data_IF_540680270788
#
_entry.id   IF_540680270788
#
_cell.length_a   1.000
_cell.length_b   1.000
_cell.length_c   1.000
_cell.angle_alpha   90.00
_cell.angle_beta   90.00
_cell.angle_gamma   90.00
#
_symmetry.space_group_name_H-M   'P 1'
#
loop_
_entity.id
_entity.type
_entity.pdbx_description
1 polymer ?
#
# COMPACT_ATOMS: atom_id res chain seq x y z
N UNK A 1 -34.10 7.14 1.97
CA UNK A 1 -32.50 8.04 2.43
C UNK A 1 -31.71 6.73 2.35
N UNK A 2 -31.00 7.20 1.33
CA UNK A 2 -29.13 6.72 1.89
C UNK A 2 -28.93 7.22 2.82
N UNK A 3 -28.47 6.74 4.38
CA UNK A 3 -27.88 7.28 5.23
C UNK A 3 -26.29 7.12 4.77
N UNK A 4 -26.19 8.41 5.18
CA UNK A 4 -24.40 8.40 4.75
C UNK A 4 -23.82 7.44 5.65
N UNK A 5 -23.02 6.68 4.93
CA UNK A 5 -22.31 5.47 5.90
C UNK A 5 -21.12 5.86 6.67
N UNK A 6 -21.25 6.74 7.97
CA UNK A 6 -20.36 7.13 8.91
C UNK A 6 -19.15 5.95 8.80
N UNK A 7 -17.63 6.13 8.50
CA UNK A 7 -16.57 5.21 8.58
C UNK A 7 -15.57 5.15 9.74
N UNK A 8 -16.18 6.45 10.18
CA UNK A 8 -15.30 6.88 11.74
C UNK A 8 -15.41 5.77 12.54
N UNK A 9 -16.56 4.96 12.44
CA UNK A 9 -17.31 4.08 13.86
C UNK A 9 -16.46 2.71 13.76
N UNK A 10 -16.27 2.52 12.37
CA UNK A 10 -15.17 1.32 11.86
C UNK A 10 -13.60 1.08 12.74
N UNK A 11 -13.40 0.27 13.87
CA UNK A 11 -12.26 0.21 14.13
C UNK A 11 -11.18 -0.21 13.03
N UNK A 12 -9.65 0.82 13.08
CA UNK A 12 -9.04 0.40 12.29
C UNK A 12 -9.21 1.09 10.75
N UNK A 13 -10.33 1.58 10.18
CA UNK A 13 -10.60 1.35 9.22
C UNK A 13 -9.89 2.52 8.15
N UNK A 14 -9.94 3.75 8.77
CA UNK A 14 -9.34 4.89 8.54
C UNK A 14 -7.55 4.47 8.74
N UNK A 15 -7.30 4.10 9.33
CA UNK A 15 -5.57 3.77 9.57
C UNK A 15 -5.27 2.72 8.52
N UNK A 16 -6.08 1.65 8.29
CA UNK A 16 -5.59 0.98 7.05
C UNK A 16 -5.95 1.35 5.91
N UNK A 17 -7.11 2.22 5.59
CA UNK A 17 -6.78 3.63 3.96
C UNK A 17 -5.86 4.51 4.01
N UNK A 18 -5.07 4.64 4.98
CA UNK A 18 -3.80 5.84 5.03
C UNK A 18 -2.69 4.65 4.49
N UNK A 19 -2.71 3.55 4.67
CA UNK A 19 -1.89 2.58 4.34
C UNK A 19 -1.73 2.25 2.55
N UNK A 20 -3.24 2.64 1.80
CA UNK A 20 -3.33 2.09 0.73
C UNK A 20 -3.52 3.49 -0.39
N UNK A 21 -3.25 3.49 -1.98
CA UNK A 21 -2.72 4.43 -2.55
C UNK A 21 -3.43 5.50 -2.43
N UNK A 22 -2.76 6.77 -2.63
CA UNK A 22 -3.65 8.05 -2.19
C UNK A 22 -4.12 7.92 -4.23
N UNK A 23 -5.76 8.34 -4.20
CA UNK A 23 -6.55 8.06 -5.20
C UNK A 23 -5.85 8.55 -6.31
N UNK A 24 -5.55 7.79 -7.54
CA UNK A 24 -4.73 8.42 -8.54
C UNK A 24 -5.91 8.57 -9.96
N UNK A 25 -5.86 9.92 -10.13
CA UNK A 25 -6.81 10.75 -10.88
C UNK A 25 -7.24 9.53 -12.55
N UNK A 26 -6.50 8.56 -12.75
CA UNK A 26 -6.25 7.89 -14.08
C UNK A 26 -6.48 6.08 -13.87
N UNK A 27 -7.01 5.76 -12.51
CA UNK A 27 -6.74 4.21 -12.13
C UNK A 27 -8.02 4.28 -11.46
N UNK A 28 -9.11 4.43 -11.95
CA UNK A 28 -10.18 4.42 -11.66
C UNK A 28 -10.88 2.78 -11.51
N UNK A 29 -10.27 1.49 -11.55
CA UNK A 29 -10.23 0.08 -11.13
C UNK A 29 -9.70 0.16 -9.36
N UNK A 30 -8.98 0.55 -9.40
CA UNK A 30 -7.96 0.86 -7.55
C UNK A 30 -9.05 1.79 -7.42
N UNK A 31 -9.40 2.48 -7.47
CA UNK A 31 -10.46 4.01 -6.24
C UNK A 31 -11.39 2.52 -6.27
N UNK A 32 -12.16 2.62 -7.42
CA UNK A 32 -13.39 1.43 -7.53
C UNK A 32 -13.46 0.04 -6.56
N UNK A 33 -12.08 -0.27 -6.86
CA UNK A 33 -12.06 -1.52 -5.94
C UNK A 33 -12.22 -1.15 -4.24
N UNK A 34 -11.07 0.20 -4.16
CA UNK A 34 -11.08 0.44 -2.21
C UNK A 34 -12.55 0.90 -2.04
N UNK A 35 -12.98 1.61 -2.64
CA UNK A 35 -14.12 2.29 -2.21
C UNK A 35 -14.87 1.10 -1.92
N UNK A 36 -15.41 0.39 -2.90
CA UNK A 36 -16.71 -0.60 -2.96
C UNK A 36 -16.36 -1.83 -1.77
N UNK A 37 -15.29 -2.09 -1.83
CA UNK A 37 -14.76 -2.75 -0.27
C UNK A 37 -15.03 -1.99 1.30
N UNK A 38 -14.68 -0.56 1.03
CA UNK A 38 -14.90 0.02 2.13
C UNK A 38 -16.46 0.05 2.13
N UNK A 39 -16.97 0.22 1.29
CA UNK A 39 -18.50 0.32 1.61
C UNK A 39 -19.28 -0.91 2.05
N UNK A 40 -18.68 -2.38 1.38
CA UNK A 40 -18.83 -3.48 2.30
C UNK A 40 -18.49 -3.92 3.40
N UNK A 41 -17.53 -3.02 4.18
CA UNK A 41 -17.13 -3.01 5.20
C UNK A 41 -18.17 -1.86 6.16
N UNK A 42 -18.35 -0.63 6.14
CA UNK A 42 -19.18 -0.18 6.86
C UNK A 42 -20.43 -0.27 7.08
N UNK A 43 -21.25 -1.45 6.05
CA UNK A 43 -22.60 -1.28 5.53
C UNK A 43 -22.61 -2.95 6.61
N UNK A 44 -21.45 -3.68 6.49
CA UNK A 44 -21.64 -4.62 7.29
C UNK A 44 -21.37 -4.79 9.09
N UNK A 45 -20.54 -3.87 9.13
CA UNK A 45 -20.39 -3.31 10.24
C UNK A 45 -21.46 -3.03 10.93
N UNK A 46 -21.92 -1.67 10.65
CA UNK A 46 -23.14 -1.20 10.52
C UNK A 46 -24.27 -1.97 10.90
N UNK A 47 -24.04 -3.23 10.34
CA UNK A 47 -25.56 -4.63 10.61
C UNK A 47 -24.85 -5.20 11.78
N UNK A 48 -23.96 -5.07 12.60
CA UNK A 48 -23.48 -6.28 13.31
C UNK A 48 -23.11 -7.28 12.46
N UNK A 49 -23.05 -7.61 10.97
CA UNK A 49 -22.47 -8.58 10.61
C UNK A 49 -20.82 -8.37 10.73
N UNK A 50 -19.92 -8.71 11.45
CA UNK A 50 -18.80 -8.62 11.77
C UNK A 50 -17.96 -9.06 11.00
N UNK A 51 -18.00 -10.35 11.07
CA UNK A 51 -17.46 -11.49 10.00
C UNK A 51 -17.38 -11.22 8.55
N UNK A 52 -18.40 -10.30 8.14
CA UNK A 52 -18.34 -10.28 6.79
C UNK A 52 -17.99 -8.66 6.18
N UNK A 53 -18.26 -7.98 7.46
CA UNK A 53 -16.91 -6.41 7.19
C UNK A 53 -15.81 -7.13 7.92
N UNK A 54 -15.16 -8.50 8.22
CA UNK A 54 -13.51 -8.33 8.46
C UNK A 54 -13.31 -9.15 7.10
N UNK A 55 -14.21 -9.74 6.41
CA UNK A 55 -13.74 -10.14 4.92
C UNK A 55 -13.65 -8.91 4.20
N UNK A 56 -14.22 -7.92 4.30
CA UNK A 56 -14.00 -6.54 3.65
C UNK A 56 -12.49 -5.63 4.18
N UNK A 57 -11.89 -6.22 5.52
CA UNK A 57 -10.86 -5.58 5.83
C UNK A 57 -9.89 -6.45 5.30
N UNK A 58 -10.06 -7.34 5.61
CA UNK A 58 -8.68 -8.67 4.92
C UNK A 58 -8.69 -8.59 3.61
N UNK A 59 -9.90 -7.95 2.43
CA UNK A 59 -9.29 -7.71 0.94
C UNK A 59 -8.52 -5.98 0.85
N UNK A 60 -8.93 -5.39 1.80
CA UNK A 60 -7.77 -4.06 1.61
C UNK A 60 -7.02 -4.51 2.64
N UNK A 61 -6.64 -5.11 3.06
CA UNK A 61 -5.02 -6.06 3.75
C UNK A 61 -4.69 -6.84 2.44
N UNK A 62 -5.15 -7.68 1.82
CA UNK A 62 -4.40 -8.26 0.59
C UNK A 62 -4.09 -7.05 -0.74
N UNK A 63 -5.16 -6.17 -0.70
CA UNK A 63 -4.54 -4.96 -1.40
C UNK A 63 -3.38 -3.84 -1.28
N UNK A 64 -3.23 -3.71 -0.10
CA UNK A 64 -1.77 -3.30 0.66
C UNK A 64 -0.80 -4.40 0.07
N UNK A 65 -1.17 -5.87 0.51
CA UNK A 65 -0.17 -6.90 0.25
C UNK A 65 0.58 -6.34 -1.48
N UNK A 66 -0.45 -6.49 -2.17
CA UNK A 66 0.17 -6.49 -3.97
C UNK A 66 0.39 -4.78 -4.16
N UNK A 67 0.01 -3.75 -3.00
CA UNK A 67 0.69 -2.10 -3.37
C UNK A 67 2.32 -2.91 -2.61
N UNK A 68 2.14 -3.36 -2.27
CA UNK A 68 3.80 -3.84 -1.50
C UNK A 68 4.41 -4.02 -2.55
N UNK A 69 3.88 -5.34 -2.89
CA UNK A 69 4.75 -6.03 -3.93
C UNK A 69 5.11 -5.28 -4.76
N UNK A 70 4.50 -4.32 -5.25
CA UNK A 70 4.48 -3.74 -6.73
C UNK A 70 5.68 -2.89 -6.42
N UNK A 71 5.56 -1.91 -5.54
CA UNK A 71 6.80 -1.13 -4.75
C UNK A 71 8.00 -1.92 -4.77
N UNK A 72 8.04 -3.02 -4.38
CA UNK A 72 9.08 -3.95 -4.04
C UNK A 72 9.91 -3.93 -5.77
N UNK A 73 8.95 -4.25 -6.88
CA UNK A 73 9.46 -4.70 -7.89
C UNK A 73 9.88 -3.19 -8.47
N UNK A 74 10.04 -1.98 -8.26
CA UNK A 74 10.44 -1.26 -8.57
C UNK A 74 11.56 -0.35 -8.36
N UNK A 75 11.63 -0.95 -6.64
CA UNK A 75 12.71 -0.41 -6.04
C UNK A 75 13.52 -1.09 -6.16
N UNK A 76 13.66 -2.49 -6.11
CA UNK A 76 14.56 -3.57 -5.85
C UNK A 76 14.59 -4.48 -7.75
N UNK A 77 14.63 -3.93 -8.37
CA UNK A 77 14.45 -4.46 -9.60
C UNK A 77 14.98 -6.11 -9.91
N UNK A 78 16.57 -5.80 -9.65
CA UNK A 78 16.96 -7.52 -9.80
C UNK A 78 16.51 -8.46 -8.72
N UNK A 79 16.80 -8.47 -7.44
CA UNK A 79 16.46 -8.56 -6.39
C UNK A 79 15.17 -9.60 -6.77
N UNK A 80 14.00 -7.92 -6.97
CA UNK A 80 12.10 -8.83 -7.82
C UNK A 80 12.78 -9.94 -8.83
N UNK A 81 13.23 -9.64 -9.62
CA UNK A 81 13.27 -10.48 -10.98
C UNK A 81 13.91 -11.92 -10.68
N UNK A 82 14.75 -12.09 -9.85
CA UNK A 82 15.44 -13.10 -8.91
C UNK A 82 14.45 -14.16 -8.24
N UNK A 83 13.94 -13.00 -7.36
CA UNK A 83 12.69 -14.29 -6.61
C UNK A 83 11.79 -14.39 -7.43
N UNK A 84 10.66 -13.57 -8.55
CA UNK A 84 9.85 -13.86 -8.91
C UNK A 84 9.76 -15.17 -10.42
N UNK A 85 11.40 -16.37 -10.51
CA UNK A 85 11.52 -17.01 -11.22
C UNK A 85 10.79 -18.28 -10.52
N UNK A 86 10.80 -18.06 -9.53
CA UNK A 86 10.33 -19.29 -8.81
C UNK A 86 8.31 -19.25 -8.80
N UNK A 87 8.02 -18.15 -8.97
CA UNK A 87 6.88 -17.58 -8.64
C UNK A 87 5.42 -18.50 -9.28
N UNK A 88 4.82 -18.80 -9.10
CA UNK A 88 3.93 -20.04 -9.73
C UNK A 88 2.43 -19.06 -9.48
N UNK A 89 1.52 -18.85 -10.53
CA UNK A 89 0.01 -18.68 -10.58
C UNK A 89 -0.78 -19.75 -9.66
N UNK A 90 -1.99 -19.54 -9.15
CA UNK A 90 -3.23 -20.61 -9.28
C UNK A 90 -3.43 -21.65 -10.93
N UNK A 91 -3.53 -22.76 -10.55
CA UNK A 91 -3.95 -23.78 -11.67
C UNK A 91 -4.93 -22.95 -12.35
N UNK A 92 -4.51 -23.16 -13.84
CA UNK A 92 -5.33 -22.40 -15.23
C UNK A 92 -5.46 -20.89 -15.26
N UNK A 93 -4.25 -19.95 -14.50
CA UNK A 93 -3.93 -18.49 -14.69
C UNK A 93 -2.90 -18.60 -15.44
N UNK A 94 -1.85 -19.51 -15.86
CA UNK A 94 -0.54 -19.13 -16.23
C UNK A 94 -0.41 -18.47 -17.81
N UNK A 95 -1.55 -18.00 -18.23
CA UNK A 95 -1.48 -17.06 -19.66
C UNK A 95 -1.37 -15.75 -19.40
N UNK A 96 -2.28 -15.46 -17.75
CA UNK A 96 -2.77 -14.26 -17.52
C UNK A 96 -1.97 -13.64 -16.53
N UNK A 97 -0.73 -14.41 -15.94
CA UNK A 97 0.28 -14.09 -14.89
C UNK A 97 1.84 -13.59 -15.56
N UNK A 98 1.61 -12.42 -15.74
CA UNK A 98 2.59 -11.66 -16.18
C UNK A 98 3.05 -10.41 -15.19
N UNK A 99 3.29 -11.56 -14.14
CA UNK A 99 4.18 -10.84 -13.08
C UNK A 99 5.48 -9.75 -13.13
N UNK A 100 6.16 -10.44 -13.96
CA UNK A 100 7.59 -10.00 -14.53
C UNK A 100 7.33 -8.50 -14.97
N UNK A 101 6.19 -8.27 -15.92
CA UNK A 101 6.08 -6.69 -16.74
C UNK A 101 4.55 -6.53 -16.19
N UNK A 102 4.00 -6.84 -14.55
CA UNK A 102 2.99 -6.30 -14.57
C UNK A 102 2.62 -4.64 -14.76
N UNK A 103 1.25 -4.72 -15.40
CA UNK A 103 0.63 -3.00 -15.50
C UNK A 103 -0.23 -2.71 -14.51
N UNK A 104 -0.37 -3.39 -13.78
CA UNK A 104 -1.47 -3.25 -12.53
C UNK A 104 -0.98 -4.25 -11.33
N UNK A 105 -1.40 -3.64 -9.85
CA UNK A 105 -1.27 -4.60 -8.54
C UNK A 105 -1.85 -5.97 -8.60
N UNK A 106 -3.32 -5.83 -9.47
CA UNK A 106 -3.95 -6.75 -9.42
C UNK A 106 -3.78 -7.98 -9.91
N UNK A 107 -2.44 -7.95 -10.86
CA UNK A 107 -1.67 -9.12 -11.44
C UNK A 107 -1.23 -10.23 -10.24
N UNK A 108 -0.68 -9.83 -9.23
CA UNK A 108 -0.46 -10.56 -7.84
C UNK A 108 -1.32 -11.30 -7.31
N UNK A 109 -3.06 -11.06 -7.71
CA UNK A 109 -4.00 -11.65 -6.89
C UNK A 109 -3.92 -13.20 -7.98
N UNK A 110 -3.05 -13.49 -8.78
CA UNK A 110 -3.11 -14.44 -9.78
C UNK A 110 -2.41 -15.62 -9.00
N UNK A 111 -1.22 -15.03 -8.31
CA UNK A 111 -0.23 -16.09 -7.15
C UNK A 111 -1.55 -16.17 -5.70
N UNK A 112 -0.64 -17.53 -5.49
CA UNK A 112 -1.54 -17.83 -3.90
C UNK A 112 -0.74 -16.55 -3.27
N UNK A 113 -1.96 -16.60 -2.13
CA UNK A 113 -1.65 -14.89 -1.24
C UNK A 113 -0.56 -15.28 -0.66
N UNK A 114 -0.50 -16.73 0.42
CA UNK A 114 0.59 -16.64 1.24
C UNK A 114 1.95 -17.04 0.31
N UNK A 115 1.67 -17.15 -1.26
CA UNK A 115 3.37 -17.08 -1.59
C UNK A 115 3.84 -15.64 -1.74
N UNK A 116 3.04 -14.59 -2.10
CA UNK A 116 3.03 -13.13 -2.35
C UNK A 116 3.69 -12.77 -0.97
N UNK A 117 3.64 -13.09 -0.15
CA UNK A 117 4.47 -12.66 1.20
C UNK A 117 5.73 -13.17 1.26
N UNK A 118 6.34 -14.08 1.10
CA UNK A 118 7.94 -14.39 0.74
C UNK A 118 8.59 -13.61 -0.06
N UNK A 119 7.62 -12.94 -1.42
CA UNK A 119 8.87 -11.96 -1.93
C UNK A 119 9.35 -10.11 -1.04
N UNK A 120 8.48 -10.58 0.29
CA UNK A 120 9.08 -9.78 1.66
C UNK A 120 10.10 -9.77 2.10
N UNK A 121 10.79 -10.88 1.70
CA UNK A 121 12.16 -11.21 2.34
C UNK A 121 12.99 -10.06 1.54
N UNK A 122 12.61 -9.46 0.46
CA UNK A 122 13.33 -8.51 -0.10
C UNK A 122 13.61 -7.52 0.85
N UNK A 123 12.78 -7.26 1.07
CA UNK A 123 12.54 -6.35 2.23
C UNK A 123 13.00 -6.49 3.94
N UNK A 124 13.67 -7.64 4.11
CA UNK A 124 14.31 -8.06 5.59
C UNK A 124 13.41 -8.52 6.28
N UNK A 125 11.88 -8.44 5.61
CA UNK A 125 10.88 -9.47 6.46
C UNK A 125 11.54 -10.90 7.35
N UNK A 126 11.50 -11.36 8.51
CA UNK A 126 12.28 -12.65 8.71
C UNK A 126 10.69 -13.73 8.85
N UNK A 127 11.52 -14.66 8.66
CA UNK A 127 10.40 -15.98 8.86
C UNK A 127 8.97 -15.83 9.35
N UNK A 128 9.17 -15.52 10.77
CA UNK A 128 8.32 -15.39 11.66
C UNK A 128 7.03 -13.87 11.32
N UNK A 129 7.32 -12.74 10.66
CA UNK A 129 6.70 -12.25 9.88
C UNK A 129 5.63 -12.48 8.88
N UNK A 130 6.52 -13.18 8.21
CA UNK A 130 6.06 -13.94 6.59
C UNK A 130 4.93 -14.69 7.37
N UNK A 131 5.05 -15.50 8.30
CA UNK A 131 4.15 -16.49 8.73
C UNK A 131 2.94 -15.94 9.18
N UNK A 132 3.13 -14.53 10.03
CA UNK A 132 1.79 -14.35 10.70
C UNK A 132 1.02 -13.15 9.22
N UNK A 133 1.66 -13.29 8.22
CA UNK A 133 0.91 -12.89 6.99
C UNK A 133 0.20 -14.12 6.76
N UNK A 134 0.64 -15.43 6.33
CA UNK A 134 0.30 -16.14 6.25
C UNK A 134 -1.08 -16.78 6.85
N UNK A 135 -1.12 -16.90 8.51
CA UNK A 135 -1.72 -16.86 9.26
C UNK A 135 -2.97 -16.31 9.38
N UNK A 136 -2.81 -14.88 8.56
CA UNK A 136 -4.09 -14.22 8.72
C UNK A 136 -4.50 -14.88 7.18
N UNK A 137 -4.37 -14.69 6.05
CA UNK A 137 -5.11 -15.50 5.23
C UNK A 137 -5.73 -16.94 5.32
N UNK A 138 -5.06 -17.67 6.32
CA UNK A 138 -5.44 -18.81 6.90
C UNK A 138 -6.96 -18.95 7.59
N UNK A 139 -6.62 -17.78 8.55
CA UNK A 139 -7.73 -17.21 9.37
C UNK A 139 -8.95 -17.46 8.50
N UNK A 140 -8.80 -16.20 7.36
CA UNK A 140 -10.12 -15.75 6.72
C UNK A 140 -10.37 -16.86 5.90
N UNK A 141 -9.24 -17.89 5.36
CA UNK A 141 -9.84 -19.16 4.01
C UNK A 141 -10.63 -19.58 5.13
N UNK A 142 -10.51 -20.01 6.29
CA UNK A 142 -11.24 -21.52 7.30
C UNK A 142 -12.28 -20.31 7.60
N UNK A 143 -12.73 -19.20 8.13
CA UNK A 143 -14.00 -18.74 8.01
C UNK A 143 -14.95 -18.19 7.02
N UNK A 144 -14.21 -18.23 5.86
CA UNK A 144 -15.27 -18.19 4.38
C UNK A 144 -15.53 -19.44 4.10
N UNK A 145 -15.24 -20.98 4.48
CA UNK A 145 -15.82 -22.01 4.22
C UNK A 145 -16.95 -21.74 4.77
N UNK A 146 -18.36 -22.49 3.99
CA UNK A 146 -19.77 -22.20 3.99
C UNK A 146 -19.84 -23.14 5.36
N UNK A 147 -19.58 -24.04 6.91
CA UNK A 147 -19.65 -24.36 7.83
C UNK A 147 -20.83 -24.14 8.55
N UNK A 148 -21.38 -22.77 8.47
CA UNK A 148 -22.89 -22.14 8.73
C UNK A 148 -22.46 -21.76 10.63
N UNK A 149 -20.83 -21.67 10.57
CA UNK A 149 -20.10 -21.16 12.21
C UNK A 149 -19.81 -19.73 11.84
N UNK A 150 -20.21 -18.87 12.67
CA UNK A 150 -19.39 -17.49 12.55
C UNK A 150 -18.44 -17.30 14.25
N UNK A 151 -17.40 -16.92 13.62
CA UNK A 151 -15.93 -17.05 14.98
C UNK A 151 -15.80 -15.53 15.18
N UNK A 152 -16.59 -14.04 14.52
CA UNK A 152 -16.70 -13.14 15.04
C UNK A 152 -18.06 -12.55 15.13
N UNK A 153 -18.89 -12.07 16.51
CA UNK A 153 -19.79 -12.42 16.22
C UNK A 153 -20.32 -11.44 17.20
N UNK A 154 -19.32 -10.20 17.83
CA UNK A 154 -19.62 -8.96 18.62
C UNK A 154 -18.25 -8.19 18.17
N UNK A 155 -18.21 -6.95 18.35
CA UNK A 155 -17.46 -5.77 18.30
C UNK A 155 -15.78 -5.97 18.71
N UNK A 156 -16.28 -6.37 20.15
CA UNK A 156 -14.66 -6.64 20.83
C UNK A 156 -14.04 -7.79 19.65
N UNK A 157 -14.27 -8.77 19.32
CA UNK A 157 -13.29 -10.19 18.65
C UNK A 157 -13.57 -9.19 17.12
N UNK A 158 -13.98 -8.67 16.99
CA UNK A 158 -13.73 -7.60 15.68
C UNK A 158 -12.81 -6.89 15.59
N UNK A 159 -12.77 -6.11 16.65
CA UNK A 159 -11.52 -4.78 16.72
C UNK A 159 -10.17 -6.02 17.12
N UNK A 160 -10.20 -6.76 18.17
CA UNK A 160 -9.48 -7.85 18.39
C UNK A 160 -8.99 -8.46 16.85
N UNK A 161 -9.69 -8.44 15.73
CA UNK A 161 -8.89 -9.41 14.81
C UNK A 161 -8.74 -8.43 13.58
N UNK A 162 -9.04 -7.49 13.59
CA UNK A 162 -8.66 -5.95 12.73
C UNK A 162 -7.28 -5.36 13.60
N UNK A 163 -6.96 -5.50 14.29
CA UNK A 163 -5.76 -5.01 14.83
C UNK A 163 -5.17 -5.84 14.60
N UNK A 164 -4.90 -6.97 14.51
CA UNK A 164 -3.82 -8.11 14.04
C UNK A 164 -3.55 -7.62 12.70
N UNK A 165 -4.33 -7.47 11.34
CA UNK A 165 -4.12 -7.06 10.28
C UNK A 165 -3.71 -5.85 10.51
N UNK A 166 -3.92 -4.91 10.97
CA UNK A 166 -3.22 -3.65 11.15
C UNK A 166 -1.87 -3.55 11.93
N UNK A 167 -1.27 -4.37 12.68
CA UNK A 167 -0.15 -4.44 13.15
C UNK A 167 0.42 -5.32 12.41
N UNK A 168 -0.17 -6.23 11.82
CA UNK A 168 1.36 -6.75 10.01
C UNK A 168 1.18 -5.54 8.96
N UNK A 169 0.20 -4.41 8.92
CA UNK A 169 0.18 -3.81 7.96
C UNK A 169 1.45 -2.78 8.23
N UNK A 170 1.33 -2.65 9.85
CA UNK A 170 2.34 -1.14 10.53
C UNK A 170 3.80 -2.29 10.45
N UNK A 171 3.81 -3.51 10.46
CA UNK A 171 5.02 -4.01 10.67
C UNK A 171 5.74 -3.71 9.06
N UNK A 172 5.10 -4.84 8.28
CA UNK A 172 5.50 -4.12 6.78
C UNK A 172 5.94 -3.22 6.59
N UNK A 173 5.34 -1.97 6.76
CA UNK A 173 5.64 -0.82 6.68
C UNK A 173 6.70 -0.28 7.10
N UNK A 174 7.07 -0.73 8.15
CA UNK A 174 8.68 -0.18 9.22
C UNK A 174 9.60 -0.70 8.02
N UNK A 175 9.31 -2.14 7.45
CA UNK A 175 10.52 -2.46 6.61
C UNK A 175 10.82 -1.63 5.20
N UNK A 176 9.40 -1.33 4.57
CA UNK A 176 9.57 -0.50 3.99
C UNK A 176 10.57 0.85 3.76
N UNK A 177 10.51 1.28 5.44
CA UNK A 177 10.93 2.45 5.06
C UNK A 177 12.49 3.21 4.72
N UNK A 178 12.94 2.42 4.79
CA UNK A 178 14.23 2.32 4.14
C UNK A 178 14.34 2.44 2.82
N UNK A 179 13.69 1.19 2.04
CA UNK A 179 13.47 1.31 0.86
C UNK A 179 12.58 2.40 0.11
N UNK A 180 11.85 3.03 0.82
CA UNK A 180 11.23 4.29 0.41
C UNK A 180 12.20 5.39 0.38
N UNK A 181 12.91 5.83 1.27
CA UNK A 181 13.82 7.04 1.35
C UNK A 181 14.90 6.73 0.54
N UNK A 182 15.56 5.29 0.27
CA UNK A 182 16.61 5.29 -1.30
C UNK A 182 15.58 5.61 -2.11
N UNK A 183 14.59 5.18 -2.44
CA UNK A 183 13.83 5.48 -3.91
C UNK A 183 13.73 6.93 -4.00
N UNK A 184 12.81 7.50 -2.78
CA UNK A 184 12.42 9.36 -2.83
C UNK A 184 13.75 10.07 -3.08
N UNK A 185 14.72 9.54 -2.65
CA UNK A 185 16.36 10.10 -2.53
C UNK A 185 16.60 10.14 -4.71
N UNK A 186 16.67 8.89 -5.09
CA UNK A 186 16.35 8.82 -6.78
C UNK A 186 15.32 9.50 -7.34
N UNK A 187 14.01 9.85 -7.08
CA UNK A 187 12.71 11.09 -7.50
C UNK A 187 14.15 12.08 -7.29
N UNK A 188 13.97 12.58 -6.71
CA UNK A 188 14.73 13.82 -6.60
C UNK A 188 15.72 14.34 -7.51
N UNK A 189 16.65 13.16 -7.34
CA UNK A 189 17.78 13.12 -8.11
C UNK A 189 17.75 13.31 -9.20
N UNK A 190 16.68 12.71 -10.01
CA UNK A 190 15.94 12.44 -11.38
C UNK A 190 15.70 13.63 -11.66
N UNK A 191 14.65 14.51 -11.00
CA UNK A 191 14.43 15.67 -10.74
C UNK A 191 14.94 16.76 -11.45
N UNK A 192 16.30 16.65 -10.22
CA UNK A 192 17.27 17.96 -10.58
C UNK A 192 17.96 17.72 -11.68
N UNK A 193 18.42 16.79 -12.23
CA UNK A 193 18.97 16.53 -13.45
C UNK A 193 18.44 16.27 -15.02
N UNK A 194 16.83 16.52 -14.42
CA UNK A 194 16.06 16.71 -15.87
C UNK A 194 15.87 15.43 -16.04
N UNK A 195 15.75 14.37 -15.96
CA UNK A 195 15.47 13.40 -16.37
C UNK A 195 13.74 13.23 -16.60
N UNK A 196 13.17 13.63 -16.09
CA UNK A 196 11.94 13.70 -16.22
C UNK A 196 11.28 14.63 -17.35
N UNK A 197 11.28 14.09 -18.49
CA UNK A 197 11.02 15.06 -20.03
C UNK A 197 9.35 15.70 -19.53
N UNK A 198 9.71 16.40 -20.05
CA UNK A 198 8.45 17.22 -20.10
C UNK A 198 7.75 17.77 -18.31
N UNK A 199 8.47 17.61 -17.44
CA UNK A 199 7.75 17.95 -15.98
C UNK A 199 8.78 19.32 -15.13
N UNK A 200 8.95 20.13 -15.67
CA UNK A 200 9.09 20.95 -14.54
C UNK A 200 8.86 21.50 -13.12
N UNK A 201 7.89 21.25 -12.92
CA UNK A 201 7.03 21.61 -11.44
C UNK A 201 7.25 20.26 -10.56
N UNK A 202 7.42 20.28 -9.39
CA UNK A 202 6.87 19.35 -8.40
C UNK A 202 5.96 18.43 -7.77
N UNK A 203 5.17 19.63 -8.45
CA UNK A 203 3.70 19.14 -8.07
C UNK A 203 3.10 17.62 -9.21
N UNK A 204 4.17 18.28 -10.36
CA UNK A 204 3.76 17.14 -11.60
C UNK A 204 4.29 15.82 -11.11
N UNK A 205 5.45 15.86 -10.54
CA UNK A 205 6.23 14.17 -9.85
C UNK A 205 5.58 14.38 -8.67
N UNK A 206 5.30 14.99 -7.94
CA UNK A 206 4.45 14.15 -6.71
C UNK A 206 2.66 13.60 -7.48
N UNK A 207 2.21 14.27 -7.94
CA UNK A 207 1.08 13.27 -8.59
C UNK A 207 1.36 12.41 -9.71
N UNK A 208 1.98 12.47 -10.81
CA UNK A 208 1.81 11.34 -11.75
C UNK A 208 3.35 10.29 -11.21
N UNK A 209 4.46 10.96 -10.95
CA UNK A 209 5.79 9.54 -10.71
C UNK A 209 5.39 9.09 -9.51
N UNK A 210 5.08 9.88 -8.28
CA UNK A 210 5.14 9.14 -7.07
C UNK A 210 3.31 8.69 -6.66
N UNK A 211 2.51 9.30 -6.54
CA UNK A 211 1.15 9.00 -6.22
C UNK A 211 0.18 8.30 -7.27
N UNK A 212 0.80 8.68 -8.86
CA UNK A 212 -0.32 7.40 -9.54
C UNK A 212 0.85 6.23 -9.83
N UNK A 213 1.92 6.47 -10.92
CA UNK A 213 2.89 5.71 -10.73
C UNK A 213 3.17 4.41 -10.04
N UNK A 214 3.76 5.24 -8.95
CA UNK A 214 4.40 3.91 -7.57
C UNK A 214 3.74 3.72 -6.86
N UNK A 215 2.48 4.20 -6.60
CA UNK A 215 1.01 3.54 -5.95
C UNK A 215 1.48 4.11 -4.28
N UNK A 216 1.82 5.77 -4.39
CA UNK A 216 1.95 6.01 -2.91
C UNK A 216 0.98 6.14 -1.99
N UNK A 217 1.25 5.58 -0.73
CA UNK A 217 0.03 5.91 0.26
C UNK A 217 0.11 7.48 1.00
N UNK A 218 -0.79 7.89 1.63
CA UNK A 218 -0.72 8.59 2.80
C UNK A 218 0.29 8.58 3.64
N UNK A 219 0.97 7.25 4.48
CA UNK A 219 1.94 7.34 5.08
C UNK A 219 3.10 7.53 4.55
N UNK A 220 3.33 6.66 3.42
CA UNK A 220 4.71 6.81 2.46
C UNK A 220 5.04 8.31 2.10
N UNK A 221 3.96 8.79 1.77
CA UNK A 221 4.25 10.04 1.28
C UNK A 221 4.52 10.77 2.86
N UNK A 222 4.23 10.47 3.83
CA UNK A 222 4.60 11.42 5.46
C UNK A 222 5.91 11.06 5.30
N UNK A 223 6.30 9.43 4.76
CA UNK A 223 8.12 9.53 4.73
C UNK A 223 9.04 10.32 4.22
N UNK A 224 8.70 10.34 2.80
CA UNK A 224 8.97 11.47 1.75
C UNK A 224 9.36 13.13 2.28
N UNK A 225 8.03 13.37 3.27
CA UNK A 225 8.35 14.67 3.81
C UNK A 225 8.86 14.43 5.19
N UNK A 226 8.72 13.78 5.77
CA UNK A 226 9.64 13.79 6.75
C UNK A 226 11.60 13.39 6.25
N UNK A 227 11.93 13.07 5.01
CA UNK A 227 13.03 13.11 4.87
C UNK A 227 13.89 14.19 5.07
N UNK A 228 14.77 14.45 5.40
CA UNK A 228 16.09 15.54 5.08
C UNK A 228 16.99 15.73 3.45
N UNK A 229 16.47 16.70 3.18
CA UNK A 229 17.42 16.65 2.20
C UNK A 229 18.86 17.42 2.27
N UNK A 230 19.24 17.64 3.44
CA UNK A 230 20.55 18.36 3.80
C UNK A 230 21.72 17.39 3.27
N UNK A 231 21.57 16.29 3.27
CA UNK A 231 23.19 15.53 2.61
C UNK A 231 22.71 15.24 1.30
N UNK A 232 21.93 15.41 0.75
CA UNK A 232 21.75 15.70 -0.80
C UNK A 232 21.97 16.85 -1.15
N UNK A 233 22.15 17.88 -0.40
CA UNK A 233 22.28 19.56 -0.95
C UNK A 233 24.17 19.63 -0.37
N UNK A 234 24.82 18.91 0.44
CA UNK A 234 26.00 18.90 0.71
C UNK A 234 26.65 18.48 -0.44
N UNK A 235 26.23 17.25 -1.15
CA UNK A 235 26.70 16.28 -2.04
C UNK A 235 26.83 16.90 -3.28
N UNK A 236 25.56 17.90 -3.47
CA UNK A 236 25.20 18.45 -5.42
C UNK A 236 24.74 20.13 -4.55
N UNK A 237 25.82 20.66 -4.41
CA UNK A 237 25.43 21.68 -4.28
C UNK A 237 24.58 22.92 -5.12
N UNK A 238 24.84 22.11 -6.80
CA UNK A 238 24.23 22.80 -7.86
C UNK A 238 23.15 22.23 -7.54
N UNK A 239 22.30 21.36 -6.95
CA UNK A 239 21.04 21.03 -7.38
C UNK A 239 20.43 22.07 -5.32
N UNK A 240 20.92 22.50 -5.06
CA UNK A 240 20.60 23.37 -3.99
C UNK A 240 19.00 23.99 -3.99
N UNK A 241 18.51 24.48 -5.26
CA UNK A 241 17.12 25.31 -4.93
C UNK A 241 16.05 24.40 -5.70
N UNK A 242 16.72 23.90 -6.45
CA UNK A 242 15.48 22.65 -6.44
C UNK A 242 15.02 21.54 -5.58
N UNK A 243 15.86 20.81 -5.27
CA UNK A 243 15.84 19.96 -4.02
C UNK A 243 15.34 20.90 -2.71
N UNK A 244 15.13 22.12 -2.00
CA UNK A 244 14.51 22.86 -1.64
C UNK A 244 13.01 22.84 -2.12
N UNK A 245 13.00 23.45 -3.23
CA UNK A 245 11.48 23.68 -4.22
C UNK A 245 11.16 22.33 -3.75
N UNK A 246 11.19 21.25 -4.42
CA UNK A 246 10.93 19.98 -4.27
C UNK A 246 10.07 19.54 -3.03
N UNK A 247 11.48 19.60 -1.89
CA UNK A 247 10.80 19.49 -0.81
C UNK A 247 9.78 20.33 -0.13
N UNK A 248 9.61 22.40 -0.31
CA UNK A 248 8.58 22.71 0.12
C UNK A 248 7.23 22.38 -0.33
N UNK A 249 7.35 21.93 -2.01
CA UNK A 249 5.87 21.26 -2.36
C UNK A 249 5.50 20.41 -1.87
N UNK A 250 6.31 19.35 -1.07
CA UNK A 250 5.66 17.95 -0.73
C UNK A 250 5.47 18.09 0.56
N UNK A 251 5.90 19.32 1.00
CA UNK A 251 5.11 19.51 2.83
C UNK A 251 3.59 20.37 2.89
N UNK A 252 3.38 21.35 1.44
CA UNK A 252 2.50 22.07 1.02
C UNK A 252 1.80 21.40 0.24
N UNK A 253 1.53 20.31 -0.35
CA UNK A 253 0.88 19.15 -0.88
C UNK A 253 0.19 18.17 0.50
N UNK A 254 1.24 17.82 1.42
CA UNK A 254 0.74 17.40 2.29
C UNK A 254 -0.35 18.48 3.64
N UNK A 255 -0.10 19.63 3.45
CA UNK A 255 -0.38 20.64 4.23
C UNK A 255 -1.78 20.61 4.03
N UNK A 256 -2.18 21.01 2.41
CA UNK A 256 -3.69 21.69 1.46
C UNK A 256 -4.35 20.18 1.72
N UNK A 257 -3.85 18.94 1.54
CA UNK A 257 -4.78 17.72 1.61
C UNK A 257 -4.69 17.26 3.16
N UNK A 258 -4.21 18.13 4.18
CA UNK A 258 -5.09 17.71 5.23
C UNK A 258 -4.61 16.27 6.10
N UNK A 259 -2.99 15.99 5.43
CA UNK A 259 -2.34 14.84 5.87
C UNK A 259 -1.48 15.11 6.96
N UNK A 260 -1.31 16.52 7.11
CA UNK A 260 -0.30 16.83 8.10
C UNK A 260 -1.48 18.36 8.99
N UNK A 261 -1.44 18.19 10.26
CA UNK A 261 -2.04 19.41 11.21
C UNK A 261 -0.67 20.06 12.14
N UNK A 262 -0.65 21.23 11.48
CA UNK A 262 0.31 22.13 12.17
C UNK A 262 -0.08 22.11 13.38
#
# INVERSE_FOLDING_TARGET
>A
MIEELNYVDVPYLQDIIAYLPIEPDDEEDIINYINNITNVVAVNYKYEQYQFAYFGIHLLFMTYVYCTAWKIAQIEVDRYKDAIVFARPYNGRERDFKIENADSIFVYSLMPEKDISKLFKIIELDNSQISIISDLVDTRNDMAHASGKFYILNEESFEVKVNSIFTSIKNIHRHMNCPIRNWYEKVLLSFCKGEYEGYDDPKDIIVEQMIQSFKLSINELLICNKMSVRNLISEHTEYKDKLKSFKEEIKKYCDESGYIQD
#
